data_IF_559634403574
#
_entry.id   IF_559634403574
#
_cell.length_a   1.000
_cell.length_b   1.000
_cell.length_c   1.000
_cell.angle_alpha   90.00
_cell.angle_beta   90.00
_cell.angle_gamma   90.00
#
_symmetry.space_group_name_H-M   'P 1'
#
loop_
_entity.id
_entity.type
_entity.pdbx_description
1 polymer ?
#
# COMPACT_ATOMS: atom_id res chain seq x y z
N UNK A 1 -26.75 -52.15 -16.21
CA UNK A 1 -25.15 -52.75 -15.05
C UNK A 1 -24.53 -51.49 -15.04
N UNK A 2 -24.29 -51.26 -13.38
CA UNK A 2 -23.17 -50.12 -12.95
C UNK A 2 -23.72 -49.24 -12.42
N UNK A 3 -23.77 -48.59 -11.04
CA UNK A 3 -24.33 -47.68 -11.00
C UNK A 3 -23.45 -46.92 -9.61
N UNK A 4 -23.69 -45.92 -9.45
CA UNK A 4 -22.83 -44.63 -8.17
C UNK A 4 -21.57 -44.05 -8.89
N UNK A 5 -21.20 -42.86 -8.53
CA UNK A 5 -21.83 -41.78 -7.05
C UNK A 5 -21.19 -40.76 -7.14
N UNK A 6 -22.02 -39.56 -6.54
CA UNK A 6 -21.87 -38.56 -6.31
C UNK A 6 -20.54 -38.09 -5.17
N UNK A 7 -20.04 -36.97 -5.67
CA UNK A 7 -19.44 -36.26 -4.44
C UNK A 7 -19.22 -34.82 -4.58
N UNK A 8 -19.98 -33.51 -4.31
CA UNK A 8 -20.24 -32.25 -3.99
C UNK A 8 -19.19 -31.80 -3.05
N UNK A 9 -18.01 -31.18 -3.73
CA UNK A 9 -17.00 -31.01 -2.20
C UNK A 9 -17.02 -29.31 -2.19
N UNK A 10 -18.06 -29.67 -0.83
CA UNK A 10 -18.25 -28.12 -0.27
C UNK A 10 -17.00 -27.52 0.38
N UNK A 11 -16.90 -26.22 0.03
CA UNK A 11 -15.70 -25.98 0.96
C UNK A 11 -16.48 -25.12 1.92
N UNK A 12 -15.99 -25.15 3.32
CA UNK A 12 -16.03 -25.18 4.52
C UNK A 12 -16.04 -23.32 4.91
N UNK A 13 -17.51 -22.95 5.25
CA UNK A 13 -17.40 -21.68 5.72
C UNK A 13 -16.99 -21.36 6.93
N UNK A 14 -15.81 -21.32 7.42
CA UNK A 14 -15.08 -20.89 8.84
C UNK A 14 -15.53 -19.03 9.12
N UNK A 15 -16.37 -19.58 10.20
CA UNK A 15 -17.09 -18.97 10.59
C UNK A 15 -16.85 -18.68 11.66
N UNK A 16 -16.16 -17.93 12.32
CA UNK A 16 -15.51 -17.64 13.73
C UNK A 16 -16.79 -17.19 14.91
N UNK A 17 -16.53 -17.89 16.14
CA UNK A 17 -17.76 -17.85 16.82
C UNK A 17 -17.39 -16.55 17.85
N UNK A 18 -17.83 -15.01 17.55
CA UNK A 18 -17.53 -14.15 18.42
C UNK A 18 -18.91 -12.93 18.26
N UNK A 19 -20.17 -13.68 18.59
CA UNK A 19 -21.13 -12.93 18.67
C UNK A 19 -21.40 -13.04 20.47
N UNK A 20 -20.60 -11.86 21.52
CA UNK A 20 -21.35 -11.68 22.51
C UNK A 20 -20.79 -10.44 22.64
N UNK A 21 -22.19 -9.81 22.15
CA UNK A 21 -23.20 -8.56 23.42
C UNK A 21 -21.68 -8.29 24.49
N UNK A 22 -22.03 -6.68 24.72
CA UNK A 22 -22.61 -5.71 25.40
C UNK A 22 -21.28 -6.13 26.58
N UNK A 23 -20.15 -5.12 26.54
CA UNK A 23 -19.17 -4.27 28.04
C UNK A 23 -19.00 -3.35 27.23
N UNK A 24 -19.49 -2.12 27.80
CA UNK A 24 -18.76 -0.64 28.16
C UNK A 24 -17.62 -0.72 29.01
N UNK A 25 -16.70 -1.05 28.50
CA UNK A 25 -15.35 -1.39 28.81
C UNK A 25 -14.38 0.48 29.03
N UNK A 26 -14.30 1.06 30.08
CA UNK A 26 -13.75 1.69 30.86
C UNK A 26 -12.02 1.50 30.73
N UNK A 27 -11.52 1.57 29.47
CA UNK A 27 -10.03 1.16 29.94
C UNK A 27 -9.45 2.70 30.49
N UNK A 28 -9.87 1.98 31.91
CA UNK A 28 -9.12 3.03 33.15
C UNK A 28 -7.63 2.55 32.99
N UNK A 29 -6.67 3.39 32.25
CA UNK A 29 -5.36 3.87 31.58
C UNK A 29 -5.19 4.41 33.21
N UNK A 30 -5.01 3.93 34.57
CA UNK A 30 -4.27 4.63 35.52
C UNK A 30 -2.98 5.21 35.44
N UNK A 31 -2.75 6.22 35.06
CA UNK A 31 -1.58 7.04 34.96
C UNK A 31 -1.26 7.46 36.75
N UNK A 32 -0.20 6.78 37.15
CA UNK A 32 -0.16 6.92 38.48
C UNK A 32 0.65 8.96 38.53
N UNK A 33 -0.58 9.41 39.44
CA UNK A 33 0.06 10.69 40.00
C UNK A 33 0.45 12.33 39.05
N UNK A 34 0.02 12.85 38.76
CA UNK A 34 0.48 14.29 38.74
C UNK A 34 -0.37 14.82 39.11
N UNK A 35 -0.46 15.29 40.42
CA UNK A 35 -1.81 16.35 41.01
C UNK A 35 -0.83 17.83 40.43
N UNK A 36 -1.68 18.58 39.87
CA UNK A 36 -0.80 20.12 39.93
C UNK A 36 -2.89 20.34 39.41
N UNK A 37 -2.66 21.50 40.65
CA UNK A 37 -4.18 22.13 41.11
C UNK A 37 -4.50 22.99 39.64
N UNK A 38 -5.66 23.43 39.33
CA UNK A 38 -6.14 24.19 38.21
C UNK A 38 -7.07 24.17 37.75
N UNK A 39 -8.61 24.52 38.49
CA UNK A 39 -9.70 25.00 38.01
C UNK A 39 -10.46 24.13 36.71
N UNK A 40 -11.19 23.27 36.84
CA UNK A 40 -12.23 22.83 36.08
C UNK A 40 -12.82 23.92 34.68
N UNK A 41 -11.97 23.05 33.26
CA UNK A 41 -12.06 23.67 32.31
C UNK A 41 -12.01 21.83 31.13
N UNK A 42 -13.30 21.54 30.73
CA UNK A 42 -13.46 20.37 29.97
C UNK A 42 -12.13 20.10 29.28
N UNK A 43 -11.30 19.07 29.51
CA UNK A 43 -10.64 18.29 28.21
C UNK A 43 -11.57 18.07 26.91
N UNK A 44 -11.49 19.50 26.50
CA UNK A 44 -12.04 19.30 25.08
C UNK A 44 -11.21 18.20 24.69
N UNK A 45 -11.98 17.41 24.60
CA UNK A 45 -11.17 15.95 23.27
C UNK A 45 -10.85 16.75 21.86
N UNK A 46 -9.66 16.97 21.58
CA UNK A 46 -8.92 17.40 20.35
C UNK A 46 -8.85 15.91 19.59
N UNK A 47 -10.48 15.92 19.02
CA UNK A 47 -10.54 14.58 17.79
C UNK A 47 -9.24 14.35 17.40
N UNK A 48 -7.72 13.52 17.52
CA UNK A 48 -7.35 12.95 16.69
C UNK A 48 -7.90 12.70 15.41
N UNK A 49 -7.74 12.88 14.57
CA UNK A 49 -8.40 12.83 13.33
C UNK A 49 -7.58 11.51 12.89
N UNK A 50 -8.23 10.54 12.96
CA UNK A 50 -7.84 8.99 12.40
C UNK A 50 -8.19 9.48 11.05
N UNK A 51 -7.24 9.79 10.27
CA UNK A 51 -7.88 9.98 8.79
C UNK A 51 -8.05 8.66 8.21
N UNK A 52 -9.33 8.48 8.00
CA UNK A 52 -9.46 7.16 6.72
C UNK A 52 -8.50 7.26 5.85
N UNK A 53 -7.95 5.84 6.35
CA UNK A 53 -6.91 5.38 5.20
C UNK A 53 -7.42 5.08 4.18
N UNK A 54 -7.60 6.22 3.17
CA UNK A 54 -8.43 5.74 2.21
C UNK A 54 -7.54 5.54 1.04
N UNK A 55 -7.95 3.87 1.33
CA UNK A 55 -6.94 2.73 -0.01
C UNK A 55 -7.80 3.52 -1.44
N UNK A 56 -7.62 4.66 -1.55
CA UNK A 56 -7.94 5.21 -2.79
C UNK A 56 -7.47 3.98 -4.16
N UNK A 57 -8.39 3.85 -5.00
CA UNK A 57 -7.67 2.59 -6.27
C UNK A 57 -7.22 4.43 -6.95
N UNK A 58 -7.03 5.38 -6.59
CA UNK A 58 -6.16 6.79 -7.02
C UNK A 58 -4.39 5.84 -6.97
N UNK A 59 -4.40 5.77 -6.45
CA UNK A 59 -3.01 5.26 -5.61
C UNK A 59 -1.81 4.13 -5.67
N UNK A 60 -3.25 2.69 -6.45
CA UNK A 60 -2.84 1.94 -7.36
C UNK A 60 -2.20 2.50 -9.49
N UNK A 61 -3.49 3.40 -9.26
CA UNK A 61 -3.46 3.83 -10.45
C UNK A 61 -2.27 4.36 -10.73
N UNK A 62 -1.81 5.04 -10.02
CA UNK A 62 -1.07 6.46 -9.38
C UNK A 62 0.32 5.90 -9.62
N UNK A 63 0.71 4.99 -8.72
CA UNK A 63 1.55 3.93 -8.50
C UNK A 63 2.51 3.37 -10.37
N UNK A 64 1.19 2.54 -10.79
CA UNK A 64 2.00 1.42 -12.02
C UNK A 64 1.64 2.76 -13.31
N UNK A 65 1.18 4.05 -13.20
CA UNK A 65 0.95 5.09 -14.02
C UNK A 65 2.51 5.64 -14.17
N UNK A 66 3.16 5.75 -12.95
CA UNK A 66 4.22 6.05 -12.93
C UNK A 66 5.69 5.62 -13.29
N UNK A 67 5.41 4.11 -13.18
CA UNK A 67 5.97 3.31 -13.95
C UNK A 67 5.91 2.91 -15.54
N UNK A 68 4.48 3.04 -15.84
CA UNK A 68 4.32 2.78 -17.43
C UNK A 68 4.66 3.78 -18.34
N UNK A 69 4.64 4.95 -17.78
CA UNK A 69 4.30 6.27 -18.45
C UNK A 69 6.17 7.19 -17.62
N UNK A 70 6.49 7.46 -18.63
CA UNK A 70 8.16 8.59 -18.21
C UNK A 70 7.48 10.26 -17.32
N UNK A 71 6.16 10.31 -17.83
CA UNK A 71 5.77 11.52 -16.53
C UNK A 71 4.09 10.83 -16.46
N UNK A 72 3.49 11.39 -14.87
CA UNK A 72 2.61 11.00 -14.40
C UNK A 72 2.26 12.30 -14.31
N UNK A 73 1.10 13.03 -13.99
CA UNK A 73 0.67 13.67 -12.84
C UNK A 73 0.30 13.30 -11.72
N UNK A 74 0.07 14.41 -10.52
CA UNK A 74 -0.32 14.16 -9.19
C UNK A 74 -1.42 12.68 -9.07
N UNK A 75 -2.28 13.50 -10.10
CA UNK A 75 -3.67 12.41 -10.14
C UNK A 75 -3.83 11.25 -10.60
N UNK A 76 -2.33 10.84 -10.88
CA UNK A 76 -1.98 10.13 -11.46
C UNK A 76 -2.84 9.37 -12.97
N UNK A 77 -2.60 10.98 -13.60
CA UNK A 77 -3.15 10.84 -15.02
C UNK A 77 -1.75 10.90 -15.91
N UNK A 78 -1.50 9.79 -16.71
CA UNK A 78 -0.57 9.54 -17.36
C UNK A 78 0.11 11.18 -18.72
N UNK A 79 1.05 10.78 -18.75
CA UNK A 79 1.65 11.95 -19.72
C UNK A 79 2.82 11.33 -20.72
N UNK A 80 3.07 11.95 -21.91
CA UNK A 80 4.32 11.66 -22.15
C UNK A 80 4.46 10.26 -22.91
N UNK A 81 5.28 9.39 -22.84
CA UNK A 81 6.09 8.26 -23.54
C UNK A 81 5.85 6.85 -22.56
N UNK A 82 5.59 6.06 -23.03
CA UNK A 82 5.37 4.51 -22.06
C UNK A 82 6.68 4.31 -22.14
N UNK A 83 7.18 4.04 -21.04
CA UNK A 83 8.65 3.04 -20.61
C UNK A 83 8.52 1.53 -21.00
N UNK A 84 9.36 1.01 -20.81
CA UNK A 84 9.96 -0.71 -20.81
C UNK A 84 9.22 -1.32 -20.24
N UNK A 85 8.78 -1.13 -19.37
CA UNK A 85 7.98 -1.55 -17.82
C UNK A 85 6.80 -1.80 -18.36
N UNK A 86 6.35 -3.39 -18.59
CA UNK A 86 5.21 -4.03 -18.60
C UNK A 86 4.02 -4.01 -17.81
N UNK A 87 2.53 -3.70 -18.12
CA UNK A 87 1.50 -3.78 -17.25
C UNK A 87 2.09 -4.03 -16.04
N UNK A 88 2.58 -5.63 -16.53
CA UNK A 88 1.65 -7.14 -15.34
C UNK A 88 3.06 -6.72 -14.27
N UNK A 89 4.52 -6.33 -15.17
CA UNK A 89 5.44 -6.33 -13.95
C UNK A 89 4.97 -4.83 -12.92
N UNK A 90 4.72 -3.84 -13.32
CA UNK A 90 4.22 -2.80 -12.55
C UNK A 90 2.91 -2.67 -11.90
N UNK A 91 2.29 -4.03 -12.15
CA UNK A 91 0.93 -4.16 -11.03
C UNK A 91 1.64 -4.60 -9.92
N UNK A 92 2.57 -5.48 -10.24
CA UNK A 92 3.25 -6.93 -9.04
C UNK A 92 3.97 -5.61 -8.59
N UNK A 93 4.74 -4.74 -8.73
CA UNK A 93 5.55 -3.67 -7.87
C UNK A 93 4.84 -2.98 -6.90
N UNK A 94 3.55 -2.39 -7.81
CA UNK A 94 2.36 -1.32 -7.26
C UNK A 94 1.67 -2.16 -6.08
N UNK A 95 1.60 -3.56 -6.02
CA UNK A 95 0.71 -4.38 -5.12
C UNK A 95 0.48 -3.76 -4.02
N UNK A 96 -0.55 -3.67 -3.59
CA UNK A 96 -0.41 -3.37 -1.83
C UNK A 96 -0.29 -2.15 -1.45
N UNK A 97 0.49 -1.13 -2.37
CA UNK A 97 0.55 0.11 -1.44
C UNK A 97 -0.79 0.93 -1.04
N UNK A 98 -0.20 2.02 0.03
CA UNK A 98 -1.08 2.18 1.27
C UNK A 98 -0.93 3.90 0.86
N UNK A 99 -0.09 4.39 0.59
CA UNK A 99 0.89 5.80 0.33
C UNK A 99 1.42 6.05 -0.77
N UNK A 100 1.10 7.85 -1.17
CA UNK A 100 2.21 8.28 -2.33
C UNK A 100 3.26 7.83 -2.03
N UNK A 101 3.80 8.09 -0.75
CA UNK A 101 5.32 7.99 -0.42
C UNK A 101 5.80 6.08 -0.90
N UNK A 102 5.18 5.72 -0.56
CA UNK A 102 5.04 4.27 -1.07
C UNK A 102 4.84 3.90 -2.64
N UNK A 103 4.23 4.62 -3.17
CA UNK A 103 4.28 4.91 -4.57
C UNK A 103 5.55 5.22 -5.24
N UNK A 104 5.80 6.54 -4.83
CA UNK A 104 7.36 7.02 -5.13
C UNK A 104 8.66 5.84 -4.84
N UNK A 105 8.69 5.72 -3.51
CA UNK A 105 9.39 4.61 -3.22
C UNK A 105 9.38 3.46 -4.37
N UNK A 106 8.21 2.57 -4.26
CA UNK A 106 8.85 1.16 -5.76
C UNK A 106 9.09 2.36 -6.88
N UNK A 107 8.45 3.17 -7.21
CA UNK A 107 9.09 3.98 -8.63
C UNK A 107 10.81 4.18 -8.89
N UNK A 108 11.35 4.55 -7.43
CA UNK A 108 12.28 4.84 -7.30
C UNK A 108 13.44 3.53 -7.31
N UNK A 109 12.73 2.63 -6.71
CA UNK A 109 13.36 0.73 -6.71
C UNK A 109 13.44 0.24 -8.00
N UNK A 110 12.56 0.56 -8.56
CA UNK A 110 12.11 -0.04 -10.26
C UNK A 110 13.06 0.61 -11.14
N UNK A 111 13.36 2.20 -10.86
CA UNK A 111 14.33 2.85 -11.73
C UNK A 111 15.43 2.92 -11.58
N UNK A 112 16.01 2.50 -10.03
CA UNK A 112 17.55 1.95 -9.72
C UNK A 112 18.04 0.64 -10.27
N UNK A 113 16.54 -0.34 -10.57
CA UNK A 113 16.93 -1.27 -11.26
C UNK A 113 17.62 -1.98 -12.61
N UNK A 114 16.55 -1.28 -13.03
CA UNK A 114 16.52 -0.58 -13.93
C UNK A 114 17.47 0.05 -15.31
N UNK A 115 17.92 0.99 -14.71
CA UNK A 115 18.67 1.58 -15.56
C UNK A 115 19.69 1.95 -14.57
N UNK A 116 21.22 2.88 -15.02
CA UNK A 116 22.62 2.86 -14.31
C UNK A 116 22.64 3.95 -13.72
N UNK A 117 21.21 4.76 -14.09
CA UNK A 117 21.42 6.04 -13.53
C UNK A 117 19.45 6.29 -12.75
N UNK A 118 19.74 7.31 -11.99
CA UNK A 118 18.20 7.84 -11.83
C UNK A 118 18.34 8.92 -11.05
N UNK A 119 17.50 10.15 -11.49
CA UNK A 119 17.22 12.03 -11.03
C UNK A 119 16.52 11.84 -9.65
N UNK A 120 17.23 12.63 -8.76
CA UNK A 120 16.46 13.20 -7.34
C UNK A 120 15.07 12.79 -7.45
N UNK A 121 14.21 12.88 -8.09
CA UNK A 121 12.63 12.98 -8.06
C UNK A 121 12.77 11.29 -8.45
N UNK A 122 13.07 10.13 -8.86
CA UNK A 122 13.41 9.05 -9.00
C UNK A 122 12.98 8.62 -10.66
N UNK A 123 13.20 9.53 -11.50
CA UNK A 123 12.98 9.05 -12.52
C UNK A 123 14.22 8.61 -13.35
N UNK A 124 13.93 7.33 -14.54
CA UNK A 124 15.00 7.00 -15.17
C UNK A 124 16.07 7.82 -15.54
N UNK A 125 17.35 7.69 -15.70
CA UNK A 125 18.46 8.42 -16.42
C UNK A 125 19.73 7.57 -16.93
N UNK A 126 20.20 7.95 -18.19
CA UNK A 126 20.92 6.55 -18.94
C UNK A 126 20.44 5.87 -19.18
N UNK A 127 21.30 4.99 -19.08
CA UNK A 127 21.19 3.50 -19.88
C UNK A 127 20.69 2.55 -19.35
N UNK A 128 19.98 1.73 -19.88
CA UNK A 128 19.54 0.66 -19.44
C UNK A 128 20.49 -0.58 -18.50
N UNK A 129 19.57 -1.48 -17.94
CA UNK A 129 20.35 -2.15 -17.28
C UNK A 129 20.08 -3.52 -18.42
N UNK A 130 20.49 -4.80 -18.08
CA UNK A 130 20.41 -6.25 -18.66
C UNK A 130 18.80 -6.60 -17.73
N UNK A 131 18.44 -6.07 -16.50
CA UNK A 131 17.80 -6.64 -15.33
C UNK A 131 16.27 -6.78 -16.37
N UNK A 132 15.50 -8.33 -15.82
CA UNK A 132 14.52 -7.83 -16.43
C UNK A 132 13.05 -6.80 -15.70
N UNK A 133 12.37 -6.32 -15.99
CA UNK A 133 11.32 -5.42 -15.14
C UNK A 133 10.73 -6.56 -14.21
N UNK A 134 10.74 -7.53 -14.41
CA UNK A 134 9.85 -8.71 -13.46
C UNK A 134 10.32 -9.10 -12.63
N UNK A 135 11.73 -9.29 -12.76
CA UNK A 135 12.39 -9.67 -11.69
C UNK A 135 13.14 -8.44 -10.88
N UNK A 136 12.83 -7.00 -11.68
CA UNK A 136 13.00 -5.67 -10.52
C UNK A 136 11.67 -5.45 -9.60
N UNK A 137 10.31 -5.96 -10.17
CA UNK A 137 9.53 -5.67 -9.67
C UNK A 137 9.09 -6.70 -8.48
N UNK A 138 9.49 -7.93 -8.59
CA UNK A 138 9.43 -8.70 -7.41
C UNK A 138 10.16 -8.34 -6.32
N UNK A 139 11.85 -7.99 -6.55
CA UNK A 139 12.63 -7.52 -5.71
C UNK A 139 11.86 -6.04 -5.08
N UNK A 140 11.63 -5.39 -5.78
CA UNK A 140 10.88 -3.95 -5.04
C UNK A 140 9.65 -4.46 -4.38
N UNK A 141 8.67 -5.23 -4.55
CA UNK A 141 7.68 -5.10 -3.48
C UNK A 141 8.00 -5.57 -2.36
N UNK A 142 9.44 -6.32 -2.09
CA UNK A 142 9.63 -6.67 -0.61
C UNK A 142 10.82 -5.26 0.07
N UNK A 143 10.36 -4.21 -0.50
CA UNK A 143 10.77 -2.96 0.10
C UNK A 143 10.02 -2.33 1.13
N UNK A 144 10.44 -2.33 2.28
CA UNK A 144 9.46 -1.52 3.36
C UNK A 144 9.85 -0.07 2.37
N UNK A 145 8.94 0.66 2.69
CA UNK A 145 9.41 2.02 2.44
C UNK A 145 9.83 2.20 3.59
N UNK A 146 10.80 2.95 2.66
CA UNK A 146 11.77 3.76 3.97
C UNK A 146 10.93 5.15 4.58
N UNK A 147 10.27 4.24 5.22
CA UNK A 147 9.62 5.77 6.66
C UNK A 147 11.06 6.22 7.26
#
# INVERSE_FOLDING_TARGET
MGHRGHAIGAIPSFIPPFLRSLGSGLYRVATPWLIIGGTLGEPGLVPIAAQPISVDGNLIKLCVNQLLYDHTFRDGTPAGDRTIIDPRSAAVACRGIRSRTQAESIQRCMNQLLYDRIFTDGKPAGDRTILDPSAAAEACQLCPALD
#
